data_IF_130850698147
#
_entry.id   IF_130850698147
#
_cell.length_a   1.000
_cell.length_b   1.000
_cell.length_c   1.000
_cell.angle_alpha   90.00
_cell.angle_beta   90.00
_cell.angle_gamma   90.00
#
_symmetry.space_group_name_H-M   'P 1'
#
loop_
_entity.id
_entity.type
_entity.pdbx_description
1 polymer ?
#
# COMPACT_ATOMS: atom_id res chain seq x y z
N UNK A 1 -18.51 18.94 3.03
CA UNK A 1 -17.57 18.33 1.69
C UNK A 1 -17.20 17.28 1.61
N UNK A 2 -17.68 16.35 1.20
CA UNK A 2 -17.34 15.08 0.43
C UNK A 2 -16.14 14.51 0.24
N UNK A 3 -15.66 13.42 0.56
CA UNK A 3 -14.65 12.62 -0.01
C UNK A 3 -15.75 11.44 -0.29
N UNK A 4 -14.96 11.31 -1.88
CA UNK A 4 -15.97 9.57 -2.18
C UNK A 4 -14.83 8.73 -2.32
N UNK A 5 -15.04 8.07 -0.91
CA UNK A 5 -14.26 6.75 -1.34
C UNK A 5 -15.20 6.23 -2.06
N UNK A 6 -14.02 5.58 -3.42
CA UNK A 6 -14.26 4.66 -4.36
C UNK A 6 -14.61 3.52 -4.09
N UNK A 7 -15.46 2.79 -3.44
CA UNK A 7 -15.46 1.59 -3.67
C UNK A 7 -16.31 0.69 -5.03
N UNK A 8 -15.46 1.01 -5.79
CA UNK A 8 -15.33 -0.04 -7.19
C UNK A 8 -15.39 -1.69 -6.68
N UNK A 9 -16.40 -1.84 -6.06
CA UNK A 9 -16.49 -3.30 -5.59
C UNK A 9 -16.21 -4.57 -7.45
N UNK A 10 -15.07 -4.86 -7.47
CA UNK A 10 -14.56 -5.80 -8.05
C UNK A 10 -15.87 -6.65 -8.83
N UNK A 11 -16.68 -6.26 -9.62
CA UNK A 11 -17.58 -7.77 -10.29
C UNK A 11 -16.96 -7.83 -11.54
N UNK A 12 -16.29 -9.18 -11.23
CA UNK A 12 -15.67 -10.06 -12.50
C UNK A 12 -16.53 -9.90 -13.55
N UNK A 13 -16.46 -9.11 -14.59
CA UNK A 13 -16.36 -9.02 -15.50
C UNK A 13 -15.71 -9.54 -16.65
N UNK A 14 -16.12 -10.87 -17.22
CA UNK A 14 -15.43 -11.61 -18.22
C UNK A 14 -15.21 -11.40 -19.22
N UNK A 15 -14.45 -9.46 -18.94
CA UNK A 15 -14.09 -8.54 -20.51
C UNK A 15 -12.31 -9.49 -20.81
N UNK A 16 -12.42 -10.20 -22.20
CA UNK A 16 -11.45 -10.34 -22.72
C UNK A 16 -10.69 -9.04 -23.10
N UNK A 17 -9.43 -8.90 -22.40
CA UNK A 17 -8.56 -7.94 -23.04
C UNK A 17 -8.04 -7.87 -23.87
N UNK A 18 -8.45 -7.04 -24.93
CA UNK A 18 -7.34 -7.35 -26.25
C UNK A 18 -6.73 -5.86 -26.01
N UNK A 19 -5.38 -5.97 -26.66
CA UNK A 19 -4.20 -5.28 -25.51
C UNK A 19 -4.51 -3.72 -25.82
N UNK A 20 -4.33 -3.16 -24.88
CA UNK A 20 -4.33 -1.43 -25.16
C UNK A 20 -2.64 -0.86 -25.26
N UNK A 21 -2.36 -0.41 -26.20
CA UNK A 21 -1.48 0.87 -26.23
C UNK A 21 -1.38 1.99 -25.04
N UNK A 22 -0.31 1.79 -24.31
CA UNK A 22 0.10 2.79 -22.86
C UNK A 22 -0.17 1.63 -22.27
N UNK A 23 1.14 1.57 -20.98
CA UNK A 23 0.77 0.23 -19.93
C UNK A 23 -0.34 0.49 -19.53
N UNK A 24 -1.19 -0.21 -19.30
CA UNK A 24 -2.11 -0.42 -17.86
C UNK A 24 -1.98 -1.12 -17.00
N UNK A 25 -2.02 0.11 -15.59
CA UNK A 25 -1.61 0.01 -14.33
C UNK A 25 -2.63 -0.22 -13.49
N UNK A 26 -2.29 -1.53 -12.70
CA UNK A 26 -3.27 -1.53 -11.61
C UNK A 26 -2.55 -0.61 -10.63
N UNK A 27 -3.75 -0.24 -9.42
CA UNK A 27 -3.51 0.62 -8.36
C UNK A 27 -3.79 -0.21 -7.03
N UNK A 28 -3.32 -0.63 -6.01
CA UNK A 28 -4.00 -1.20 -5.30
C UNK A 28 -3.48 -0.10 -3.74
N UNK A 29 -4.50 -0.02 -3.05
CA UNK A 29 -4.16 0.62 -1.49
C UNK A 29 -5.34 0.18 -0.27
N UNK A 30 -4.06 0.92 0.84
CA UNK A 30 -4.41 -0.32 1.90
C UNK A 30 -4.55 0.90 2.99
N UNK A 31 -5.67 1.18 3.36
CA UNK A 31 -6.25 2.33 4.25
C UNK A 31 -6.71 1.22 5.71
N UNK A 32 -6.30 1.69 7.10
CA UNK A 32 -6.41 1.27 8.39
C UNK A 32 -7.01 2.90 8.91
N UNK A 33 -7.52 2.29 10.21
CA UNK A 33 -7.81 3.73 11.38
C UNK A 33 -7.36 3.80 12.14
N UNK A 34 -6.12 3.20 12.43
CA UNK A 34 -5.15 3.40 13.78
C UNK A 34 -4.53 4.65 14.14
N UNK A 35 -3.28 5.01 14.61
CA UNK A 35 -3.17 5.90 15.77
C UNK A 35 -2.58 6.67 14.05
N UNK A 36 -1.91 6.27 13.10
CA UNK A 36 -1.20 6.74 12.10
C UNK A 36 0.23 6.93 12.68
N UNK A 37 0.87 7.58 11.93
CA UNK A 37 2.58 7.65 11.79
C UNK A 37 2.64 9.38 12.18
N UNK A 38 3.92 9.72 12.85
CA UNK A 38 4.49 10.73 12.96
C UNK A 38 5.24 10.82 11.84
N UNK A 39 5.34 12.87 11.47
CA UNK A 39 6.44 12.50 10.02
C UNK A 39 7.20 12.02 10.00
N UNK A 40 8.36 11.75 11.31
CA UNK A 40 9.37 11.44 11.74
C UNK A 40 9.36 9.76 11.58
N UNK A 41 8.69 9.17 12.08
CA UNK A 41 8.25 7.29 11.65
C UNK A 41 7.91 7.17 10.12
N UNK A 42 7.06 8.27 9.76
CA UNK A 42 6.60 8.27 8.34
C UNK A 42 7.93 8.15 7.11
N UNK A 43 9.14 9.09 7.63
CA UNK A 43 10.57 9.26 7.08
C UNK A 43 11.32 7.89 6.88
N UNK A 44 11.10 7.20 8.30
CA UNK A 44 11.79 6.25 8.62
C UNK A 44 11.73 4.94 8.36
N UNK A 45 10.38 4.59 7.75
CA UNK A 45 9.15 3.66 7.98
C UNK A 45 9.38 2.39 6.98
N UNK A 46 10.34 2.77 6.49
CA UNK A 46 11.28 1.79 5.02
C UNK A 46 12.81 1.83 5.25
N UNK A 47 13.11 2.35 6.60
CA UNK A 47 14.35 1.70 6.79
C UNK A 47 14.45 0.32 7.35
N UNK A 48 15.34 -0.94 7.04
CA UNK A 48 15.49 -1.93 7.70
C UNK A 48 15.68 -2.25 8.89
N UNK A 49 14.87 -2.74 9.47
CA UNK A 49 14.56 -2.84 11.37
C UNK A 49 14.19 -1.76 11.71
N UNK A 50 13.45 -1.28 11.55
CA UNK A 50 13.22 0.11 11.82
C UNK A 50 11.52 -0.48 12.12
N UNK A 51 11.29 -0.09 13.37
CA UNK A 51 9.83 -0.28 14.36
C UNK A 51 9.71 0.31 15.19
N UNK A 52 7.68 1.11 15.65
CA UNK A 52 7.61 2.04 16.76
C UNK A 52 7.05 0.69 17.56
N UNK A 53 6.60 -0.79 17.37
CA UNK A 53 6.29 -1.80 18.05
C UNK A 53 7.23 -2.56 18.66
N UNK A 54 6.80 -3.21 19.55
CA UNK A 54 7.67 -4.37 20.55
C UNK A 54 9.14 -4.59 20.00
N UNK A 55 10.59 -4.70 20.73
CA UNK A 55 11.56 -5.32 20.60
C UNK A 55 11.57 -6.19 20.16
N UNK A 56 10.54 -7.39 19.90
CA UNK A 56 10.56 -8.67 19.47
C UNK A 56 10.35 -8.32 17.95
N UNK A 57 9.61 -7.51 17.97
CA UNK A 57 8.85 -7.13 16.36
C UNK A 57 10.63 -7.29 15.25
N UNK A 58 10.27 -7.51 14.29
CA UNK A 58 11.52 -7.44 13.48
C UNK A 58 11.80 -6.15 12.64
N UNK A 59 10.55 -5.58 12.17
CA UNK A 59 10.80 -4.06 11.31
C UNK A 59 11.14 -4.17 10.00
N UNK A 60 11.05 -5.22 9.41
CA UNK A 60 11.25 -5.76 8.04
C UNK A 60 9.93 -5.78 7.05
N UNK A 61 8.80 -5.57 7.70
CA UNK A 61 7.84 -5.53 6.60
C UNK A 61 7.75 -4.77 5.56
N UNK A 62 7.86 -3.38 5.92
CA UNK A 62 7.68 -2.44 5.36
C UNK A 62 8.76 -2.08 4.56
N UNK A 63 10.42 -2.11 4.64
CA UNK A 63 11.23 -2.42 3.54
C UNK A 63 11.14 -3.67 2.96
N UNK A 64 10.67 -4.56 3.17
CA UNK A 64 10.63 -5.96 1.87
C UNK A 64 9.14 -5.59 1.06
N UNK A 65 8.13 -5.07 1.56
CA UNK A 65 6.87 -4.56 0.19
C UNK A 65 7.53 -3.76 -0.06
N UNK A 66 8.41 -2.51 -0.43
CA UNK A 66 8.92 -1.60 -1.12
C UNK A 66 10.05 -1.92 -1.68
N UNK A 67 10.67 -3.02 -1.59
CA UNK A 67 11.91 -4.15 -2.34
C UNK A 67 11.15 -4.86 -3.20
N UNK A 68 10.12 -5.63 -3.24
CA UNK A 68 9.54 -6.05 -3.97
C UNK A 68 8.56 -4.94 -5.13
N UNK A 69 8.41 -4.23 -4.92
CA UNK A 69 7.46 -3.23 -5.30
C UNK A 69 8.21 -2.58 -6.78
N UNK A 70 9.04 -2.30 -6.46
CA UNK A 70 10.04 -1.95 -7.47
C UNK A 70 11.50 -2.44 -8.31
#
# INVERSE_FOLDING_TARGET
MKSPVFEKRLSRSKKKWEGTSRKDFVTISVADSGAGMSEEVQRRMFEPFFTTNEPTMSGLGATLAYGIVK
#
